data_IF_871261607908
#
_entry.id   IF_871261607908
#
_cell.length_a   1.000
_cell.length_b   1.000
_cell.length_c   1.000
_cell.angle_alpha   90.00
_cell.angle_beta   90.00
_cell.angle_gamma   90.00
#
_symmetry.space_group_name_H-M   'P 1'
#
loop_
_entity.id
_entity.type
_entity.pdbx_description
1 polymer ?
#
# COMPACT_ATOMS: atom_id res chain seq x y z
N UNK A 1 -27.90 -27.64 20.66
CA UNK A 1 -27.17 -26.75 19.16
C UNK A 1 -26.45 -25.63 19.65
N UNK A 2 -25.30 -25.95 19.76
CA UNK A 2 -24.05 -25.23 19.75
C UNK A 2 -23.84 -24.18 18.55
N UNK A 3 -24.42 -22.85 18.51
CA UNK A 3 -24.39 -21.94 17.49
C UNK A 3 -22.90 -21.82 17.16
N UNK A 4 -22.41 -22.04 16.28
CA UNK A 4 -20.92 -21.90 15.37
C UNK A 4 -20.56 -20.60 15.42
N UNK A 5 -19.44 -20.01 16.16
CA UNK A 5 -19.10 -18.75 16.19
C UNK A 5 -19.26 -17.95 14.94
N UNK A 6 -19.46 -16.69 15.01
CA UNK A 6 -19.51 -16.08 13.48
C UNK A 6 -17.99 -16.03 13.14
N UNK A 7 -17.76 -16.52 11.77
CA UNK A 7 -16.40 -16.26 10.88
C UNK A 7 -15.91 -15.03 11.16
N UNK A 8 -14.42 -15.23 11.70
CA UNK A 8 -13.47 -13.85 11.74
C UNK A 8 -14.37 -12.48 10.43
N UNK A 9 -14.11 -11.46 10.24
CA UNK A 9 -14.16 -10.46 9.78
C UNK A 9 -13.12 -10.67 8.91
N UNK A 10 -12.30 -10.69 7.70
CA UNK A 10 -11.45 -10.47 7.28
C UNK A 10 -11.18 -8.88 6.89
N UNK A 11 -9.79 -8.55 7.62
CA UNK A 11 -9.68 -6.97 7.21
C UNK A 11 -8.95 -6.56 5.76
N UNK A 12 -9.25 -5.53 5.52
CA UNK A 12 -8.89 -5.10 4.25
C UNK A 12 -8.13 -4.11 4.19
N UNK A 13 -6.26 -4.49 3.69
CA UNK A 13 -5.69 -3.23 3.76
C UNK A 13 -5.42 -2.83 2.38
N UNK A 14 -4.97 -1.52 1.58
CA UNK A 14 -4.81 -0.95 0.19
C UNK A 14 -3.29 -0.26 0.66
N UNK A 15 -2.50 -0.92 0.34
CA UNK A 15 -1.11 -0.76 0.31
C UNK A 15 -0.92 0.07 -1.34
N UNK A 16 -0.59 1.55 -0.91
CA UNK A 16 -0.82 2.67 -2.07
C UNK A 16 0.64 2.71 -2.43
N UNK A 17 1.67 2.55 -3.71
CA UNK A 17 2.78 2.79 -4.77
C UNK A 17 2.43 3.60 -5.75
N UNK A 18 2.51 4.93 -5.58
CA UNK A 18 2.85 5.65 -6.61
C UNK A 18 4.47 5.38 -7.25
N UNK A 19 4.40 5.55 -7.93
CA UNK A 19 5.18 4.29 -9.40
C UNK A 19 5.49 5.70 -10.62
N UNK A 20 6.39 5.95 -10.67
CA UNK A 20 7.55 6.93 -11.68
C UNK A 20 8.54 6.31 -12.51
N UNK A 21 8.36 6.56 -14.06
CA UNK A 21 9.91 6.11 -14.32
C UNK A 21 10.01 7.07 -15.09
N UNK A 22 12.26 7.39 -15.29
CA UNK A 22 12.75 8.64 -16.05
C UNK A 22 12.54 8.40 -17.48
N UNK A 23 12.80 6.97 -18.18
CA UNK A 23 13.09 6.20 -18.87
C UNK A 23 12.13 4.88 -18.99
N UNK A 24 12.52 4.65 -20.10
CA UNK A 24 11.16 3.34 -20.38
C UNK A 24 12.11 2.34 -19.67
N UNK A 25 11.56 1.07 -18.75
CA UNK A 25 12.43 0.27 -18.56
C UNK A 25 11.60 -1.24 -19.02
N UNK A 26 12.57 -2.46 -18.68
CA UNK A 26 11.51 -3.89 -18.78
C UNK A 26 10.89 -3.89 -17.19
N UNK A 27 9.86 -4.77 -17.11
CA UNK A 27 9.35 -4.92 -15.86
C UNK A 27 10.09 -5.28 -14.80
N UNK A 28 11.34 -6.27 -15.09
CA UNK A 28 12.07 -7.19 -14.10
C UNK A 28 13.45 -6.25 -13.96
N UNK A 29 13.41 -4.87 -14.15
CA UNK A 29 14.09 -3.84 -13.65
C UNK A 29 13.17 -2.35 -12.68
N UNK A 30 12.45 -2.38 -13.08
CA UNK A 30 11.20 -1.98 -11.90
C UNK A 30 11.81 -1.92 -10.90
N UNK A 31 11.74 -0.74 -9.74
CA UNK A 31 11.88 -0.59 -8.47
C UNK A 31 10.85 -1.70 -7.51
N UNK A 32 9.35 -1.56 -8.22
CA UNK A 32 8.55 -2.21 -7.74
C UNK A 32 8.34 -3.98 -7.65
N UNK A 33 9.36 -4.38 -8.83
CA UNK A 33 9.37 -6.02 -8.94
C UNK A 33 11.01 -6.05 -8.65
N UNK A 34 11.95 -5.46 -8.46
CA UNK A 34 13.51 -6.07 -7.65
C UNK A 34 13.66 -5.81 -5.86
N UNK A 35 12.78 -4.83 -5.82
CA UNK A 35 12.54 -3.96 -4.41
C UNK A 35 11.30 -4.61 -3.59
N UNK A 36 10.47 -3.61 -3.75
CA UNK A 36 8.71 -4.15 -2.75
C UNK A 36 8.09 -5.39 -2.49
N UNK A 37 7.80 -5.92 -4.34
CA UNK A 37 6.89 -6.45 -4.14
C UNK A 37 7.71 -7.82 -3.59
N UNK A 38 9.08 -8.24 -3.97
CA UNK A 38 9.62 -9.45 -3.61
C UNK A 38 9.78 -9.36 -1.87
N UNK A 39 9.91 -8.57 -1.46
CA UNK A 39 10.14 -8.43 0.10
C UNK A 39 8.79 -8.08 0.75
N UNK A 40 7.61 -7.63 -0.10
CA UNK A 40 6.05 -7.96 0.87
C UNK A 40 5.99 -9.31 0.74
N UNK A 41 5.97 -9.78 -0.74
CA UNK A 41 6.21 -11.27 -0.52
C UNK A 41 6.47 -12.51 0.21
N UNK A 42 7.91 -11.80 0.36
CA UNK A 42 8.69 -12.60 1.60
C UNK A 42 8.00 -12.56 3.00
N UNK A 43 7.78 -11.35 3.75
CA UNK A 43 7.44 -10.95 5.06
C UNK A 43 5.72 -11.54 5.19
N UNK A 44 4.79 -11.62 3.85
CA UNK A 44 3.54 -12.40 3.97
C UNK A 44 3.94 -14.00 4.12
N UNK A 45 5.14 -14.59 3.58
CA UNK A 45 4.98 -15.72 3.12
C UNK A 45 5.17 -16.71 5.02
N UNK A 46 5.87 -15.63 4.97
CA UNK A 46 6.32 -16.25 6.36
C UNK A 46 5.48 -15.61 7.81
N UNK A 47 4.48 -14.70 7.79
CA UNK A 47 3.42 -14.43 8.23
C UNK A 47 3.27 -15.36 9.44
N UNK A 48 3.83 -15.56 11.05
CA UNK A 48 3.72 -16.21 11.85
C UNK A 48 2.76 -17.22 12.28
N UNK A 49 1.12 -16.99 11.61
CA UNK A 49 0.45 -17.45 11.83
C UNK A 49 -0.86 -17.57 11.03
N UNK A 50 -1.01 -19.03 10.17
CA UNK A 50 -1.77 -19.45 9.56
C UNK A 50 -3.47 -17.95 9.69
N UNK A 51 -3.66 -18.57 10.96
CA UNK A 51 -4.57 -17.56 11.53
C UNK A 51 -4.86 -15.78 11.20
N UNK A 52 -3.45 -15.23 11.00
CA UNK A 52 -3.26 -13.91 10.58
C UNK A 52 -3.02 -13.75 9.30
N UNK A 53 -2.66 -14.89 8.54
CA UNK A 53 -2.75 -14.94 6.98
C UNK A 53 -3.92 -15.12 6.56
N UNK A 54 -4.85 -15.70 7.17
CA UNK A 54 -6.54 -15.91 6.69
C UNK A 54 -7.41 -14.43 7.57
N UNK A 55 -6.86 -13.89 8.36
CA UNK A 55 -7.58 -12.62 8.69
C UNK A 55 -7.30 -11.57 8.19
N UNK A 56 -6.24 -11.12 6.81
CA UNK A 56 -6.33 -9.95 6.18
C UNK A 56 -6.02 -10.51 4.86
N UNK A 57 -6.20 -9.40 4.01
CA UNK A 57 -6.13 -9.48 2.57
C UNK A 57 -5.79 -7.63 2.24
N UNK A 58 -4.94 -8.23 1.04
CA UNK A 58 -4.23 -6.84 0.46
C UNK A 58 -4.76 -6.74 -0.93
N UNK A 59 -4.71 -4.80 -0.95
CA UNK A 59 -5.08 -4.48 -2.46
C UNK A 59 -3.48 -3.87 -3.13
N UNK A 60 -2.52 -4.63 -3.27
CA UNK A 60 -1.23 -3.31 -4.21
C UNK A 60 -2.40 -2.41 -5.30
N UNK A 61 -1.79 -1.07 -5.01
CA UNK A 61 -3.05 -0.74 -5.64
C UNK A 61 -1.31 0.64 -6.37
N UNK A 62 -1.31 0.64 -7.50
CA UNK A 62 -0.20 0.93 -8.40
C UNK A 62 -0.50 2.11 -8.64
N UNK A 63 -0.29 3.33 -8.57
CA UNK A 63 -0.81 4.58 -8.95
C UNK A 63 0.88 4.88 -10.27
N UNK A 64 0.00 5.71 -11.10
CA UNK A 64 0.96 5.77 -12.35
C UNK A 64 0.50 6.91 -12.84
N UNK A 65 1.30 7.95 -13.90
CA UNK A 65 1.44 9.25 -14.57
C UNK A 65 0.69 8.66 -15.93
N UNK A 66 0.12 9.36 -16.37
CA UNK A 66 -0.23 9.22 -17.95
C UNK A 66 0.83 9.55 -18.87
N UNK A 67 1.28 8.91 -19.59
CA UNK A 67 2.79 9.42 -20.22
C UNK A 67 4.03 8.72 -19.43
N UNK A 68 3.85 7.92 -18.67
CA UNK A 68 4.85 7.21 -17.94
C UNK A 68 5.29 6.23 -18.88
N UNK A 69 6.66 6.28 -19.14
CA UNK A 69 7.70 5.85 -20.12
C UNK A 69 7.31 4.08 -20.26
N UNK A 70 7.43 3.88 -18.71
CA UNK A 70 7.00 2.37 -18.37
C UNK A 70 5.87 1.70 -17.93
N UNK A 71 5.07 2.47 -16.87
CA UNK A 71 3.98 2.28 -16.82
C UNK A 71 2.76 2.74 -17.42
N UNK A 72 2.84 3.78 -18.02
CA UNK A 72 1.46 3.68 -19.65
C UNK A 72 1.93 3.32 -20.55
N UNK A 73 3.20 1.92 -20.79
CA UNK A 73 3.31 1.50 -22.05
C UNK A 73 2.29 0.02 -21.73
N UNK A 74 1.60 -0.10 -22.83
CA UNK A 74 0.39 -1.23 -22.52
C UNK A 74 1.13 -2.92 -22.52
N UNK A 75 2.12 -3.08 -23.05
CA UNK A 75 3.09 -4.56 -23.04
C UNK A 75 4.04 -4.22 -21.87
N UNK A 76 4.25 -3.15 -21.11
CA UNK A 76 5.10 -3.15 -20.34
C UNK A 76 4.40 -3.32 -19.31
N UNK A 77 3.32 -2.36 -18.54
CA UNK A 77 1.95 -2.74 -17.69
C UNK A 77 1.78 -4.19 -17.56
N UNK A 78 0.93 -4.95 -18.88
CA UNK A 78 0.57 -6.40 -18.79
C UNK A 78 1.56 -7.45 -18.29
N UNK A 79 2.67 -7.10 -18.46
CA UNK A 79 4.00 -7.83 -18.24
C UNK A 79 3.89 -7.92 -17.09
N UNK A 80 4.48 -6.67 -16.08
CA UNK A 80 4.09 -6.36 -14.92
C UNK A 80 3.59 -7.01 -14.23
N UNK A 81 2.05 -6.88 -14.40
CA UNK A 81 0.88 -7.17 -13.76
C UNK A 81 0.81 -8.96 -13.72
N UNK A 82 1.41 -9.48 -14.81
CA UNK A 82 1.23 -11.14 -14.90
C UNK A 82 2.47 -11.18 -14.11
N UNK A 83 3.92 -11.07 -14.09
CA UNK A 83 4.91 -11.48 -13.02
C UNK A 83 4.79 -10.92 -11.72
N UNK A 84 3.93 -9.81 -11.09
CA UNK A 84 3.28 -9.33 -10.17
C UNK A 84 2.03 -10.30 -9.87
N UNK A 85 1.57 -10.97 -10.17
CA UNK A 85 0.04 -12.29 -10.26
C UNK A 85 1.02 -13.21 -9.80
N UNK A 86 2.01 -13.62 -10.42
CA UNK A 86 2.81 -15.27 -10.52
C UNK A 86 3.55 -14.87 -9.18
N UNK A 87 3.60 -13.81 -8.53
CA UNK A 87 4.79 -13.44 -7.34
C UNK A 87 3.69 -13.65 -6.18
N UNK A 88 2.81 -13.13 -6.15
CA UNK A 88 2.05 -13.57 -5.08
C UNK A 88 0.74 -14.84 -5.54
N UNK A 89 1.08 -15.59 -6.14
CA UNK A 89 0.16 -16.67 -6.08
C UNK A 89 0.20 -17.22 -4.72
N UNK A 90 -1.08 -17.65 -4.49
CA UNK A 90 -1.36 -18.10 -3.10
C UNK A 90 -1.18 -17.09 -1.87
N UNK A 91 -0.71 -16.08 -2.43
CA UNK A 91 -0.86 -15.28 -1.53
C UNK A 91 -2.29 -14.31 -1.59
N UNK A 92 -3.06 -13.82 -0.07
CA UNK A 92 -3.93 -12.78 0.19
C UNK A 92 -4.03 -11.42 -1.19
N UNK A 93 -3.36 -11.01 -1.85
CA UNK A 93 -2.93 -9.90 -2.75
C UNK A 93 -3.32 -9.84 -3.92
N UNK A 94 -4.39 -8.80 -3.97
CA UNK A 94 -4.65 -8.19 -5.38
C UNK A 94 -4.01 -6.80 -5.86
N UNK A 95 -3.89 -7.22 -7.39
CA UNK A 95 -2.81 -6.11 -7.85
C UNK A 95 -3.98 -5.19 -8.67
N UNK A 96 -4.08 -3.64 -8.55
CA UNK A 96 -4.42 -3.01 -9.19
C UNK A 96 -3.50 -1.56 -9.63
N UNK A 97 -3.80 -1.73 -10.99
CA UNK A 97 -2.84 -0.01 -11.44
C UNK A 97 -4.16 0.74 -12.00
N UNK A 98 -3.69 2.00 -11.34
CA UNK A 98 -4.61 2.98 -11.39
C UNK A 98 -3.34 4.03 -11.99
N UNK A 99 -4.17 4.81 -13.66
CA UNK A 99 -3.22 6.04 -14.40
C UNK A 99 -4.10 6.83 -13.81
N UNK A 100 -3.21 7.80 -13.68
CA UNK A 100 -3.45 9.42 -13.08
C UNK A 100 -2.91 10.23 -14.22
N UNK A 101 -3.35 11.74 -13.82
CA UNK A 101 -3.13 12.87 -15.35
C UNK A 101 -3.47 13.96 -14.68
N UNK A 102 -3.40 15.17 -16.20
CA UNK A 102 -3.59 16.85 -15.58
C UNK A 102 -2.35 17.13 -14.64
N UNK A 103 -3.35 17.72 -13.48
CA UNK A 103 -2.78 18.38 -12.24
C UNK A 103 -1.97 17.48 -11.32
N UNK A 104 -2.01 16.00 -11.38
CA UNK A 104 -1.37 15.19 -10.98
C UNK A 104 -0.20 14.87 -11.08
N UNK A 105 0.18 14.99 -12.15
CA UNK A 105 1.77 14.48 -12.99
C UNK A 105 2.83 14.91 -12.00
N UNK A 106 3.12 13.97 -11.52
CA UNK A 106 4.53 13.96 -10.60
C UNK A 106 4.29 14.89 -9.50
N UNK A 107 3.10 14.60 -8.77
CA UNK A 107 2.78 14.53 -7.50
C UNK A 107 2.39 13.72 -6.46
N UNK A 108 3.05 12.77 -5.97
CA UNK A 108 2.85 11.36 -5.62
C UNK A 108 1.88 11.65 -4.13
N UNK A 109 2.20 12.59 -3.39
CA UNK A 109 0.95 13.15 -2.49
C UNK A 109 -0.18 13.06 -2.87
N UNK A 110 -0.49 13.42 -4.01
CA UNK A 110 -1.93 13.01 -4.90
C UNK A 110 -2.66 12.06 -5.19
N UNK A 111 -1.61 11.46 -5.84
CA UNK A 111 -1.88 10.54 -6.08
C UNK A 111 -1.68 9.23 -4.94
N UNK A 112 -1.43 9.17 -3.62
CA UNK A 112 -1.77 8.52 -2.45
C UNK A 112 -3.13 8.94 -2.12
N UNK A 113 -3.15 10.46 -1.97
CA UNK A 113 -4.87 10.85 -1.36
C UNK A 113 -5.73 9.86 -2.43
N UNK A 114 -5.76 10.07 -3.57
CA UNK A 114 -6.50 9.56 -4.49
C UNK A 114 -6.88 7.71 -4.27
N UNK A 115 -5.62 7.11 -4.43
CA UNK A 115 -5.42 5.76 -3.84
C UNK A 115 -6.42 5.49 -3.02
N UNK A 116 -6.30 6.08 -2.21
CA UNK A 116 -7.11 5.61 -0.58
C UNK A 116 -8.19 6.16 -0.47
N UNK A 117 -8.43 7.18 -1.20
CA UNK A 117 -9.76 7.79 -0.76
C UNK A 117 -10.70 6.83 -1.98
N UNK A 118 -10.15 6.23 -3.00
CA UNK A 118 -10.32 5.23 -3.58
C UNK A 118 -10.45 3.99 -3.10
N UNK A 119 -9.82 3.46 -2.30
CA UNK A 119 -9.50 2.47 -1.97
C UNK A 119 -10.66 1.97 -0.74
N UNK A 120 -10.52 3.42 0.37
CA UNK A 120 -11.67 3.12 1.41
C UNK A 120 -13.39 2.98 0.70
N UNK A 121 -13.34 4.32 -0.35
CA UNK A 121 -14.53 4.27 -0.83
C UNK A 121 -14.99 2.60 -1.32
N UNK A 122 -13.83 1.70 -1.60
CA UNK A 122 -14.70 0.49 -1.93
C UNK A 122 -14.57 -0.52 -0.58
N UNK A 123 -14.49 0.22 0.67
CA UNK A 123 -14.53 -0.75 1.85
C UNK A 123 -13.34 -0.93 2.37
N UNK A 124 -11.84 -0.84 2.01
CA UNK A 124 -10.59 -1.20 2.42
C UNK A 124 -11.02 -0.56 4.32
N UNK A 125 -10.27 -1.28 4.85
CA UNK A 125 -10.36 -1.08 6.54
C UNK A 125 -9.58 0.13 6.81
N UNK A 126 -8.12 -0.07 6.43
CA UNK A 126 -6.44 0.39 6.58
C UNK A 126 -6.16 0.43 5.17
N UNK A 127 -5.37 1.81 5.34
CA UNK A 127 -4.19 1.78 4.05
C UNK A 127 -2.73 2.15 4.63
N UNK A 128 -1.49 1.55 3.55
CA UNK A 128 0.11 1.91 4.12
C UNK A 128 0.49 2.74 2.69
N UNK A 129 0.48 3.60 2.86
CA UNK A 129 1.73 4.71 2.02
C UNK A 129 2.68 3.56 2.32
N UNK A 130 3.30 3.46 0.95
CA UNK A 130 4.71 2.98 0.15
C UNK A 130 5.07 3.37 -0.51
N UNK A 131 6.76 3.36 -0.94
CA UNK A 131 7.39 3.59 -2.14
C UNK A 131 8.09 2.61 -2.92
N UNK A 132 7.92 2.41 -3.99
CA UNK A 132 8.69 1.21 -4.95
C UNK A 132 9.72 0.93 -4.87
N UNK A 133 10.56 1.39 -3.94
CA UNK A 133 11.77 0.96 -4.08
C UNK A 133 12.54 0.75 -2.60
N UNK A 134 11.39 0.39 -1.60
CA UNK A 134 11.81 0.06 -0.16
C UNK A 134 11.48 -1.37 -0.02
N UNK A 135 12.27 -1.65 0.93
CA UNK A 135 12.37 -3.53 1.02
C UNK A 135 11.34 -3.30 2.68
N UNK A 136 10.91 -4.67 2.88
CA UNK A 136 9.88 -4.67 3.88
C UNK A 136 10.58 -6.00 4.42
N UNK A 137 11.10 -5.60 5.86
CA UNK A 137 12.46 -6.44 6.39
C UNK A 137 11.16 -7.58 7.71
N UNK A 138 10.28 -6.92 8.23
CA UNK A 138 9.79 -7.38 9.34
C UNK A 138 8.18 -8.32 9.08
N UNK A 139 8.16 -9.41 9.62
CA UNK A 139 6.73 -10.22 9.72
C UNK A 139 5.88 -9.42 10.77
N UNK A 140 4.68 -10.05 10.37
CA UNK A 140 3.72 -9.67 11.70
C UNK A 140 2.91 -8.35 11.60
N UNK A 141 3.62 -7.43 10.98
CA UNK A 141 3.71 -6.23 11.02
C UNK A 141 1.68 -5.35 10.48
N UNK A 142 1.36 -5.83 9.51
CA UNK A 142 -0.18 -5.87 9.71
C UNK A 142 -1.36 -6.23 10.77
N UNK A 143 -0.65 -6.85 11.85
CA UNK A 143 -1.13 -7.42 12.79
C UNK A 143 -0.75 -6.28 14.07
N UNK A 144 0.54 -5.86 13.93
CA UNK A 144 1.02 -4.93 14.97
C UNK A 144 -0.20 -3.17 14.67
N UNK A 145 0.53 -3.20 13.32
CA UNK A 145 -0.01 -2.01 12.97
C UNK A 145 -1.58 -1.71 13.53
N UNK A 146 -2.96 -2.90 12.97
CA UNK A 146 -3.83 -2.79 13.44
C UNK A 146 -4.34 -3.07 14.43
N UNK A 147 -3.77 -3.64 15.18
CA UNK A 147 -3.92 -3.92 17.10
C UNK A 147 -3.59 -2.76 17.99
N UNK A 148 -2.58 -2.03 17.06
CA UNK A 148 -2.27 -0.72 17.41
C UNK A 148 -3.01 0.45 17.49
N UNK A 149 -3.53 0.50 16.52
CA UNK A 149 -4.79 1.25 15.82
C UNK A 149 -6.03 1.24 16.20
N UNK A 150 -6.25 0.25 16.41
CA UNK A 150 -7.76 -0.35 17.06
C UNK A 150 -7.68 -0.39 18.53
N UNK A 151 -6.46 -0.10 19.16
CA UNK A 151 -6.42 0.26 20.74
C UNK A 151 -6.08 1.60 21.00
N UNK A 152 -6.45 2.45 19.73
CA UNK A 152 -6.54 4.22 20.55
C UNK A 152 -7.97 4.51 20.81
N UNK A 153 -8.25 5.76 21.41
CA UNK A 153 -9.22 6.00 21.37
C UNK A 153 -9.54 7.56 20.89
N UNK A 154 -10.05 7.29 19.63
CA UNK A 154 -11.04 6.54 19.67
C UNK A 154 -10.71 5.51 18.80
N UNK A 155 -10.67 4.29 18.58
CA UNK A 155 -10.43 3.33 17.84
C UNK A 155 -10.12 3.15 16.25
N UNK A 156 -9.13 3.36 15.79
CA UNK A 156 -8.60 3.26 14.55
C UNK A 156 -8.42 4.68 13.87
N UNK A 157 -8.45 5.30 15.14
CA UNK A 157 -7.41 6.92 15.24
C UNK A 157 -5.87 6.70 15.27
N UNK A 158 -5.23 7.84 14.59
CA UNK A 158 -4.15 8.13 14.43
C UNK A 158 -3.20 7.45 13.38
N UNK A 159 -1.73 7.21 13.16
CA UNK A 159 -0.94 6.52 12.55
C UNK A 159 0.10 5.66 12.91
N UNK A 160 0.11 4.30 12.13
CA UNK A 160 0.99 3.62 12.73
C UNK A 160 2.38 3.64 11.84
N UNK A 161 3.60 3.20 11.82
CA UNK A 161 4.83 2.79 10.95
C UNK A 161 5.88 2.18 11.03
N UNK A 162 6.67 1.47 10.42
CA UNK A 162 7.42 0.62 11.21
C UNK A 162 8.66 2.16 10.63
N UNK A 163 9.80 1.23 11.88
CA UNK A 163 10.93 1.99 11.59
C UNK A 163 11.96 2.49 10.26
N UNK A 164 12.31 2.99 9.48
CA UNK A 164 12.88 3.33 8.68
C UNK A 164 14.49 2.83 8.95
N UNK A 165 15.33 2.18 8.51
CA UNK A 165 16.89 1.83 8.80
C UNK A 165 17.41 3.14 8.10
N UNK A 166 17.21 3.92 7.55
CA UNK A 166 17.65 4.74 6.28
C UNK A 166 17.61 6.24 7.16
N UNK A 167 16.31 6.53 8.03
CA UNK A 167 15.68 7.54 8.64
C UNK A 167 14.77 7.49 9.98
N UNK A 168 15.56 6.58 11.05
CA UNK A 168 14.99 6.77 12.03
C UNK A 168 14.08 7.79 12.80
N UNK A 169 14.53 9.17 12.29
CA UNK A 169 13.78 10.23 12.58
C UNK A 169 12.25 9.97 12.19
N UNK A 170 12.03 9.85 11.07
CA UNK A 170 10.89 10.06 10.47
C UNK A 170 10.19 8.74 10.25
N UNK A 171 8.57 8.80 10.42
CA UNK A 171 7.80 8.04 9.53
C UNK A 171 7.22 7.88 8.07
N UNK A 172 8.64 7.30 7.45
CA UNK A 172 8.50 7.94 5.94
C UNK A 172 7.37 7.04 5.45
N UNK A 173 7.15 5.36 6.00
CA UNK A 173 6.00 4.62 5.70
C UNK A 173 5.09 4.63 6.58
N UNK A 174 3.57 5.62 6.07
CA UNK A 174 2.39 5.63 7.17
C UNK A 174 1.61 4.79 7.02
N UNK A 175 0.75 4.13 8.19
CA UNK A 175 -0.68 3.44 8.20
C UNK A 175 -1.29 3.82 9.07
N UNK A 176 -2.65 4.22 8.42
CA UNK A 176 -3.85 4.07 8.86
C UNK A 176 -5.02 4.18 8.38
N UNK A 177 -5.88 4.27 9.25
CA UNK A 177 -7.32 3.73 9.14
C UNK A 177 -8.27 4.32 7.90
N UNK A 178 -9.21 4.35 7.57
CA UNK A 178 -9.80 4.85 6.86
C UNK A 178 -11.06 5.94 7.90
N UNK A 179 -11.04 6.00 8.89
CA UNK A 179 -11.31 6.94 10.13
C UNK A 179 -10.44 8.09 9.39
N UNK A 180 -8.96 8.26 9.48
CA UNK A 180 -8.48 9.13 8.81
C UNK A 180 -9.19 10.04 7.59
N UNK A 181 -9.12 9.19 6.79
CA UNK A 181 -9.85 10.09 5.55
C UNK A 181 -10.85 10.54 5.63
N UNK A 182 -12.02 9.91 6.94
CA UNK A 182 -13.57 10.29 6.74
C UNK A 182 -13.22 11.90 7.98
N UNK A 183 -12.00 12.08 8.83
CA UNK A 183 -11.99 13.05 9.71
C UNK A 183 -11.41 13.98 8.81
N UNK A 184 -10.61 13.98 7.69
CA UNK A 184 -9.86 15.40 7.43
C UNK A 184 -9.69 15.31 5.58
N UNK A 185 -10.49 14.40 5.31
CA UNK A 185 -10.83 14.27 3.96
C UNK A 185 -9.86 14.21 2.44
N UNK A 186 -8.59 14.04 3.11
CA UNK A 186 -7.31 13.92 2.82
C UNK A 186 -6.67 12.64 3.45
N UNK A 187 -5.50 12.05 2.86
CA UNK A 187 -4.18 11.91 3.43
C UNK A 187 -3.12 12.83 3.45
N UNK A 188 -2.69 13.27 2.73
CA UNK A 188 -2.25 13.98 3.09
C UNK A 188 -2.91 15.67 2.34
N UNK A 189 -2.79 17.26 3.06
CA UNK A 189 -2.99 18.15 2.71
C UNK A 189 -2.69 18.60 0.96
N UNK A 190 -3.84 18.96 0.26
CA UNK A 190 -4.06 18.91 -0.85
C UNK A 190 -2.58 19.85 -1.71
N UNK A 191 -2.21 21.22 -0.44
CA UNK A 191 -1.01 21.56 -0.87
C UNK A 191 0.33 20.80 -0.79
N UNK A 192 0.26 19.51 -0.58
CA UNK A 192 1.68 18.79 -0.78
C UNK A 192 1.73 17.96 -2.17
N UNK A 193 2.45 18.47 -2.75
CA UNK A 193 2.76 17.45 -3.61
C UNK A 193 3.61 16.72 -4.24
N UNK A 194 4.86 17.16 -3.63
CA UNK A 194 6.34 16.28 -3.77
C UNK A 194 6.52 15.58 -2.28
N UNK A 195 7.39 14.57 -2.74
CA UNK A 195 8.25 14.15 -1.72
C UNK A 195 9.01 15.14 -0.55
N UNK A 196 9.63 14.51 0.62
CA UNK A 196 9.39 15.31 1.76
C UNK A 196 8.42 15.57 2.23
N UNK A 197 7.10 15.12 2.05
CA UNK A 197 5.85 15.32 2.66
C UNK A 197 5.59 14.69 4.30
N UNK A 198 6.27 14.25 4.48
CA UNK A 198 6.81 13.15 5.74
C UNK A 198 7.36 13.91 6.62
N UNK A 199 8.03 14.99 6.43
CA UNK A 199 8.42 16.10 7.47
C UNK A 199 7.24 16.78 8.36
N UNK A 200 5.95 16.38 7.60
CA UNK A 200 4.76 17.33 8.06
C UNK A 200 3.85 16.26 9.24
#
# INVERSE_FOLDING_TARGET
NASRPPAARTVRIALGVPCRSKTRQPPEALPLLTALAPSLADTLRHEPSARARATFSYTLLIGFDKGDPSYDHPSTLDALLELLRALFAGLPVRVEAVRYGGEDKGAPCWVWNKLFARACTAGTDYFYQLNDDLLLLSEGWAARFVSHLEGSSPPGFGIAGPLDLNNERLMTQSFASCTHLRIFDFYYPWVFKNWFSDDW
#
